data_IF_041725411778
#
_entry.id   IF_041725411778
#
_cell.length_a   1.000
_cell.length_b   1.000
_cell.length_c   1.000
_cell.angle_alpha   90.00
_cell.angle_beta   90.00
_cell.angle_gamma   90.00
#
_symmetry.space_group_name_H-M   'P 1'
#
loop_
_entity.id
_entity.type
_entity.pdbx_description
1 polymer ?
#
# COMPACT_ATOMS: atom_id res chain seq x y z
N UNK A 1 -16.79 -5.46 -40.63
CA UNK A 1 -17.32 -4.25 -39.01
C UNK A 1 -17.03 -4.50 -38.12
N UNK A 2 -16.04 -3.75 -37.60
CA UNK A 2 -15.21 -4.19 -36.67
C UNK A 2 -15.47 -2.88 -35.50
N UNK A 3 -16.19 -2.81 -34.30
CA UNK A 3 -16.43 -1.67 -33.72
C UNK A 3 -15.17 -1.61 -32.62
N UNK A 4 -14.51 -0.52 -32.53
CA UNK A 4 -13.15 -0.37 -31.77
C UNK A 4 -13.56 0.75 -30.85
N UNK A 5 -14.87 0.34 -30.15
CA UNK A 5 -14.84 0.97 -28.89
C UNK A 5 -13.88 0.54 -27.22
N UNK A 6 -12.71 0.62 -27.71
CA UNK A 6 -12.40 0.61 -25.94
C UNK A 6 -10.43 0.05 -26.06
N UNK A 7 -10.15 1.97 -26.37
CA UNK A 7 -8.97 1.95 -26.20
C UNK A 7 -8.44 3.00 -25.18
N UNK A 8 -7.99 2.11 -23.75
CA UNK A 8 -7.17 3.56 -23.00
C UNK A 8 -7.67 4.37 -22.16
N UNK A 9 -8.60 4.08 -21.53
CA UNK A 9 -8.73 4.70 -19.98
C UNK A 9 -6.98 4.46 -19.29
N UNK A 10 -6.43 5.11 -19.64
CA UNK A 10 -5.11 5.04 -19.30
C UNK A 10 -5.00 6.57 -18.91
N UNK A 11 -4.57 6.80 -17.38
CA UNK A 11 -4.09 7.64 -16.71
C UNK A 11 -4.84 9.40 -17.03
N UNK A 12 -5.46 9.41 -16.93
CA UNK A 12 -6.38 10.81 -17.01
C UNK A 12 -6.14 11.64 -15.57
N UNK A 13 -4.65 12.14 -15.68
CA UNK A 13 -4.61 13.42 -14.66
C UNK A 13 -4.90 14.46 -15.25
N UNK A 14 -6.04 15.02 -15.55
CA UNK A 14 -6.69 16.64 -15.96
C UNK A 14 -6.12 17.25 -15.27
N UNK A 15 -6.08 18.69 -15.66
CA UNK A 15 -6.91 19.46 -16.89
C UNK A 15 -5.97 21.12 -17.19
N UNK A 16 -5.36 20.81 -18.32
CA UNK A 16 -5.50 22.44 -18.84
C UNK A 16 -7.41 22.92 -19.18
N UNK A 17 -7.50 23.90 -18.76
CA UNK A 17 -8.86 24.46 -18.79
C UNK A 17 -8.94 24.25 -20.69
N UNK A 18 -10.21 23.80 -20.92
CA UNK A 18 -10.44 23.33 -22.24
C UNK A 18 -10.75 24.93 -23.03
N UNK A 19 -10.21 25.14 -24.07
CA UNK A 19 -10.14 26.20 -25.29
C UNK A 19 -10.54 25.87 -25.90
N UNK A 20 -11.77 25.94 -26.94
CA UNK A 20 -12.77 25.42 -28.03
C UNK A 20 -11.55 26.05 -29.04
N UNK A 21 -10.41 26.89 -29.02
CA UNK A 21 -10.15 27.31 -30.17
C UNK A 21 -8.47 26.57 -30.26
N UNK A 22 -7.92 25.71 -29.20
CA UNK A 22 -7.13 24.34 -29.41
C UNK A 22 -7.28 23.15 -28.74
N UNK A 23 -7.82 22.55 -29.77
CA UNK A 23 -8.46 21.32 -29.12
C UNK A 23 -6.95 20.16 -28.90
N UNK A 24 -6.24 20.62 -28.82
CA UNK A 24 -5.04 19.52 -28.29
C UNK A 24 -4.81 19.07 -27.02
N UNK A 25 -4.80 17.79 -26.90
CA UNK A 25 -4.71 17.39 -25.71
C UNK A 25 -3.25 16.85 -25.34
N UNK A 26 -2.64 17.40 -24.28
CA UNK A 26 -1.50 17.51 -24.20
C UNK A 26 -1.62 15.94 -22.64
N UNK A 27 -0.71 14.76 -23.19
CA UNK A 27 -1.06 13.50 -22.48
C UNK A 27 0.72 13.21 -22.19
N UNK A 28 0.97 12.99 -20.72
CA UNK A 28 2.15 12.48 -20.46
C UNK A 28 2.48 10.72 -20.42
N UNK A 29 3.32 10.57 -21.06
CA UNK A 29 4.14 9.14 -20.92
C UNK A 29 5.24 8.90 -20.68
N UNK A 30 5.38 7.59 -20.07
CA UNK A 30 7.41 7.44 -19.99
C UNK A 30 7.97 7.12 -21.14
N UNK A 31 9.12 7.04 -21.10
CA UNK A 31 9.89 6.99 -22.04
C UNK A 31 9.63 5.39 -22.50
N UNK A 32 10.37 5.20 -23.27
CA UNK A 32 10.39 3.51 -23.93
C UNK A 32 11.25 2.40 -22.85
N UNK A 33 11.19 1.71 -22.43
CA UNK A 33 12.03 0.90 -21.83
C UNK A 33 11.69 1.01 -20.33
N UNK A 34 10.81 1.74 -19.82
CA UNK A 34 10.13 1.73 -18.29
C UNK A 34 8.99 0.87 -18.61
N UNK A 35 8.57 -0.42 -17.90
CA UNK A 35 7.50 -1.01 -17.80
C UNK A 35 6.44 -0.90 -16.69
N UNK A 36 5.59 -0.02 -16.82
CA UNK A 36 4.03 -0.23 -15.79
C UNK A 36 3.80 -1.69 -15.28
N UNK A 37 3.58 -1.56 -14.20
CA UNK A 37 3.47 -2.78 -13.69
C UNK A 37 1.71 -2.34 -13.06
N UNK A 38 0.95 -2.52 -14.24
CA UNK A 38 -0.67 -2.23 -13.99
C UNK A 38 -1.29 -3.42 -13.32
N UNK A 39 -0.71 -4.95 -13.02
CA UNK A 39 -1.03 -5.19 -11.84
C UNK A 39 -0.95 -5.40 -10.43
N UNK A 40 0.25 -4.59 -10.50
CA UNK A 40 0.63 -4.04 -8.72
C UNK A 40 -0.16 -2.56 -8.74
N UNK A 41 -1.03 -2.61 -7.51
CA UNK A 41 -1.66 -0.76 -6.90
C UNK A 41 -0.82 -0.36 -5.67
N UNK A 42 -0.55 0.59 -5.64
CA UNK A 42 0.41 1.38 -4.24
C UNK A 42 -0.93 2.01 -3.83
N UNK A 43 -1.82 1.77 -2.74
CA UNK A 43 -2.39 2.44 -2.20
C UNK A 43 -2.35 3.68 -0.68
N UNK A 44 -3.24 4.39 -0.69
CA UNK A 44 -2.77 5.41 -0.23
C UNK A 44 -3.79 6.21 0.44
N UNK A 45 -4.13 6.06 1.62
CA UNK A 45 -4.97 6.94 2.46
C UNK A 45 -4.37 7.89 3.23
N UNK A 46 -4.21 9.11 3.08
CA UNK A 46 -3.27 10.10 3.94
C UNK A 46 -4.32 10.52 4.96
N UNK A 47 -3.38 10.94 5.83
CA UNK A 47 -4.03 11.15 7.34
C UNK A 47 -5.07 12.27 7.31
N UNK A 48 -5.91 11.82 7.66
CA UNK A 48 -7.23 12.95 8.27
C UNK A 48 -6.80 13.49 9.54
N UNK A 49 -6.33 14.83 9.95
CA UNK A 49 -6.77 15.84 10.94
C UNK A 49 -8.54 16.03 11.04
N UNK A 50 -9.04 15.69 12.54
CA UNK A 50 -10.23 16.19 12.84
C UNK A 50 -11.64 16.10 11.54
N UNK A 51 -11.37 14.42 11.06
CA UNK A 51 -12.45 13.85 10.99
C UNK A 51 -13.56 13.86 10.04
N UNK A 52 -12.83 14.30 8.45
CA UNK A 52 -13.53 13.35 7.09
C UNK A 52 -12.36 12.85 6.29
N UNK A 53 -12.63 11.38 6.61
CA UNK A 53 -12.08 10.38 5.69
C UNK A 53 -10.25 10.11 4.84
N UNK A 54 -9.76 10.10 6.55
CA UNK A 54 -8.08 8.96 6.04
C UNK A 54 -8.54 7.96 7.31
N UNK A 55 -7.68 7.11 7.47
CA UNK A 55 -7.10 6.87 8.57
C UNK A 55 -5.99 7.60 9.26
N UNK A 56 -6.21 7.26 11.02
CA UNK A 56 -4.83 8.14 11.58
C UNK A 56 -4.23 6.92 11.99
N UNK A 57 -2.96 6.76 11.44
CA UNK A 57 -2.04 8.00 11.00
C UNK A 57 -1.89 8.22 9.61
N UNK A 58 -3.01 7.45 8.98
CA UNK A 58 -3.07 7.35 7.74
C UNK A 58 -2.33 5.74 7.23
N UNK A 59 -2.95 5.54 6.36
CA UNK A 59 -2.96 3.96 5.91
C UNK A 59 -2.64 3.94 4.18
N UNK A 60 -1.16 3.28 4.50
CA UNK A 60 -0.35 2.91 3.00
C UNK A 60 -0.60 1.42 2.77
N UNK A 61 -0.72 0.86 1.59
CA UNK A 61 -0.66 -1.21 1.77
C UNK A 61 -0.09 -0.91 -0.44
N UNK A 62 0.75 -2.08 -0.53
CA UNK A 62 0.60 -2.50 -2.06
C UNK A 62 -0.38 -3.30 -2.10
N UNK A 63 -1.03 -4.08 -3.26
CA UNK A 63 -2.00 -4.78 -4.02
C UNK A 63 -1.21 -5.30 -4.50
N UNK A 64 -1.81 -6.94 -4.85
CA UNK A 64 -1.44 -7.43 -6.65
C UNK A 64 -2.96 -8.21 -6.96
N UNK A 65 -2.90 -7.92 -8.66
CA UNK A 65 -4.24 -8.19 -9.03
C UNK A 65 -3.83 -9.62 -9.44
N UNK A 66 -4.89 -10.50 -9.27
CA UNK A 66 -4.70 -11.70 -9.71
C UNK A 66 -5.48 -11.95 -10.92
N UNK A 67 -5.93 -12.68 -11.80
CA UNK A 67 -7.05 -13.19 -12.57
C UNK A 67 -8.02 -13.77 -11.95
N UNK A 68 -7.75 -14.30 -10.70
CA UNK A 68 -8.88 -15.23 -10.20
C UNK A 68 -9.31 -14.75 -8.81
N UNK A 69 -8.75 -13.36 -9.05
CA UNK A 69 -9.36 -12.85 -7.02
C UNK A 69 -10.96 -12.77 -6.44
N UNK A 70 -11.59 -12.16 -7.97
CA UNK A 70 -12.99 -13.19 -7.90
C UNK A 70 -13.48 -14.68 -7.74
N UNK A 71 -12.87 -15.29 -7.63
CA UNK A 71 -13.21 -16.69 -7.92
C UNK A 71 -13.13 -16.56 -5.89
N UNK A 72 -14.85 -17.37 -6.43
CA UNK A 72 -15.39 -17.80 -4.66
C UNK A 72 -15.80 -19.27 -4.37
N UNK A 73 -15.26 -19.90 -3.38
CA UNK A 73 -15.52 -20.91 -3.52
C UNK A 73 -17.21 -21.31 -3.31
N UNK A 74 -17.59 -22.32 -3.60
CA UNK A 74 -18.79 -22.97 -3.39
C UNK A 74 -19.39 -22.36 -2.28
N UNK A 75 -18.92 -23.66 -0.98
CA UNK A 75 -19.48 -23.54 0.78
C UNK A 75 -19.79 -22.04 1.11
N UNK A 76 -18.31 -21.27 0.74
CA UNK A 76 -18.32 -20.18 1.16
C UNK A 76 -19.33 -18.83 0.39
N UNK A 77 -19.20 -18.57 -1.36
CA UNK A 77 -20.69 -18.39 -1.40
C UNK A 77 -22.29 -18.53 -1.26
N UNK A 78 -22.23 -19.68 -0.58
CA UNK A 78 -23.41 -20.25 0.21
C UNK A 78 -23.60 -19.55 1.48
N UNK A 79 -22.58 -19.51 2.30
CA UNK A 79 -22.54 -18.90 3.32
C UNK A 79 -23.03 -17.59 3.59
N UNK A 80 -22.27 -17.13 3.11
CA UNK A 80 -22.54 -15.57 2.39
C UNK A 80 -23.94 -15.44 2.42
N UNK A 81 -24.50 -15.81 1.51
CA UNK A 81 -25.56 -16.00 1.38
C UNK A 81 -26.49 -15.79 2.12
N UNK A 82 -26.45 -16.77 3.32
CA UNK A 82 -26.86 -17.30 4.25
C UNK A 82 -26.50 -16.19 5.33
N UNK A 83 -26.12 -15.29 5.93
CA UNK A 83 -25.53 -14.20 6.43
C UNK A 83 -24.95 -14.88 7.68
N UNK A 84 -23.65 -15.62 7.08
CA UNK A 84 -22.92 -16.28 8.44
C UNK A 84 -22.46 -15.46 8.87
N UNK A 85 -21.70 -15.47 10.01
CA UNK A 85 -20.49 -14.82 10.40
C UNK A 85 -19.22 -15.22 10.15
N UNK A 86 -18.45 -14.03 10.38
CA UNK A 86 -17.00 -14.77 9.84
C UNK A 86 -16.07 -15.97 10.70
N UNK A 87 -16.85 -16.17 11.91
CA UNK A 87 -16.58 -17.30 12.38
C UNK A 87 -17.28 -18.90 11.67
N UNK A 88 -18.31 -18.55 11.58
CA UNK A 88 -19.19 -19.83 10.73
C UNK A 88 -18.60 -20.01 9.75
N UNK A 89 -18.46 -18.75 8.71
CA UNK A 89 -17.37 -19.24 7.36
C UNK A 89 -15.93 -19.73 7.64
N UNK A 90 -15.37 -19.38 8.65
CA UNK A 90 -13.99 -19.65 8.97
C UNK A 90 -14.13 -21.18 9.33
N UNK A 91 -15.14 -21.76 10.15
CA UNK A 91 -15.25 -23.03 10.15
C UNK A 91 -15.78 -24.04 9.28
N UNK A 92 -16.11 -23.72 8.19
CA UNK A 92 -16.28 -24.81 7.07
C UNK A 92 -15.20 -25.00 6.59
N UNK A 93 -13.77 -24.55 6.65
CA UNK A 93 -12.59 -24.90 6.16
C UNK A 93 -12.57 -24.84 4.50
N UNK A 94 -11.24 -25.73 3.77
CA UNK A 94 -11.40 -26.28 2.79
C UNK A 94 -11.26 -25.27 1.78
N UNK A 95 -10.53 -23.79 2.07
CA UNK A 95 -10.66 -22.29 1.18
C UNK A 95 -9.31 -23.50 0.20
N UNK A 96 -9.81 -23.21 -1.43
CA UNK A 96 -8.98 -23.39 -2.02
C UNK A 96 -9.47 -21.66 -3.58
N UNK A 97 -10.00 -21.04 -3.45
CA UNK A 97 -9.57 -19.54 -4.03
C UNK A 97 -9.69 -18.56 -3.24
N UNK A 98 -9.94 -17.60 -4.21
CA UNK A 98 -9.40 -16.41 -3.56
C UNK A 98 -10.60 -15.56 -2.41
N UNK A 99 -11.84 -15.74 -3.15
CA UNK A 99 -12.83 -15.80 -2.14
C UNK A 99 -13.57 -14.07 -1.65
N UNK A 100 -12.80 -13.15 -3.44
CA UNK A 100 -12.45 -12.29 -3.65
C UNK A 100 -11.82 -11.33 -2.92
N UNK A 101 -10.75 -11.56 -1.84
CA UNK A 101 -9.76 -11.02 -1.53
C UNK A 101 -8.29 -10.83 -2.57
N UNK A 102 -8.34 -9.65 -2.55
CA UNK A 102 -6.93 -9.38 -3.60
C UNK A 102 -5.67 -9.55 -2.51
N UNK A 103 -4.94 -10.24 -2.98
CA UNK A 103 -3.36 -10.36 -2.04
C UNK A 103 -2.64 -9.18 -1.92
N UNK A 104 -2.57 -8.63 -0.89
CA UNK A 104 -2.25 -7.72 -0.46
C UNK A 104 -0.98 -7.37 0.97
N UNK A 105 -0.43 -6.52 1.01
CA UNK A 105 0.43 -5.75 2.13
C UNK A 105 0.63 -5.06 2.88
N UNK A 106 0.45 -4.53 4.15
CA UNK A 106 1.05 -3.22 5.03
C UNK A 106 1.38 -3.73 6.27
N UNK A 107 1.58 -2.58 6.88
CA UNK A 107 2.09 -2.86 8.62
C UNK A 107 1.14 -2.54 9.16
N UNK A 108 0.93 -3.01 10.54
CA UNK A 108 -0.41 -2.79 11.35
C UNK A 108 0.19 -2.67 13.02
N UNK A 109 -0.33 -2.40 13.84
CA UNK A 109 -0.20 -2.51 15.40
C UNK A 109 -1.19 -3.60 15.35
N UNK A 110 -0.83 -4.52 16.50
CA UNK A 110 -1.08 -5.87 16.80
C UNK A 110 -2.15 -5.89 17.73
N UNK A 111 -2.47 -4.33 17.88
CA UNK A 111 -4.00 -4.01 18.44
C UNK A 111 -4.18 -2.61 18.68
N UNK A 112 -5.32 -1.71 19.14
CA UNK A 112 -5.60 -0.44 19.54
C UNK A 112 -6.47 -0.56 20.63
N UNK A 113 -6.28 -0.03 21.62
CA UNK A 113 -5.36 1.48 21.59
C UNK A 113 -3.55 1.15 21.30
N UNK A 114 -3.06 1.88 20.58
CA UNK A 114 -1.72 2.39 20.94
C UNK A 114 -1.23 3.14 22.33
N UNK A 115 0.05 2.16 22.32
CA UNK A 115 0.67 3.06 23.92
C UNK A 115 0.94 4.43 23.73
N UNK A 116 0.57 5.47 23.95
CA UNK A 116 1.28 6.64 24.00
C UNK A 116 2.43 7.13 24.56
N UNK A 117 3.59 7.34 24.15
CA UNK A 117 4.93 7.81 24.85
C UNK A 117 5.71 8.78 24.63
N UNK A 118 5.87 9.92 25.72
CA UNK A 118 6.63 10.92 25.68
C UNK A 118 8.28 10.86 24.88
N UNK A 119 8.11 11.47 23.86
CA UNK A 119 9.39 11.67 22.68
C UNK A 119 10.51 12.39 23.43
N UNK A 120 11.67 11.25 24.26
CA UNK A 120 12.79 12.25 24.79
C UNK A 120 14.13 12.12 23.96
N UNK A 121 14.11 12.25 22.75
CA UNK A 121 14.73 12.39 21.45
C UNK A 121 15.11 13.54 21.33
N UNK A 122 16.07 14.01 22.11
CA UNK A 122 16.12 15.54 21.79
C UNK A 122 16.97 15.66 20.48
N UNK A 123 16.94 14.87 19.39
CA UNK A 123 17.29 15.16 18.20
C UNK A 123 16.18 15.24 17.09
N UNK A 124 15.45 15.31 17.51
CA UNK A 124 13.66 14.79 17.23
C UNK A 124 13.37 16.94 16.59
N UNK A 125 13.73 17.04 15.84
CA UNK A 125 14.15 18.68 15.60
C UNK A 125 12.24 19.46 14.81
N UNK A 126 11.62 19.72 15.60
CA UNK A 126 10.36 20.49 14.80
C UNK A 126 9.88 21.19 16.27
N UNK A 127 9.30 22.54 16.02
CA UNK A 127 8.25 23.71 16.56
C UNK A 127 7.06 23.28 17.15
N UNK A 128 6.53 21.52 17.30
CA UNK A 128 4.97 21.46 17.48
C UNK A 128 5.15 20.77 18.52
N UNK A 129 3.99 21.22 19.25
CA UNK A 129 3.46 20.34 20.60
C UNK A 129 3.21 19.10 20.46
N UNK A 130 2.38 18.36 19.64
CA UNK A 130 2.51 17.22 19.02
C UNK A 130 3.37 16.15 18.48
N UNK A 131 4.26 16.88 18.64
CA UNK A 131 5.70 15.92 17.94
C UNK A 131 6.34 15.63 19.47
N UNK A 132 6.00 15.65 20.21
CA UNK A 132 6.50 14.99 21.94
C UNK A 132 5.86 13.58 22.31
N UNK A 133 5.14 13.33 21.39
CA UNK A 133 4.59 11.97 21.57
C UNK A 133 4.92 10.88 20.41
N UNK A 134 5.20 9.68 20.95
CA UNK A 134 5.35 8.57 20.01
C UNK A 134 4.46 7.65 20.51
N UNK A 135 3.52 6.70 19.50
CA UNK A 135 2.88 6.01 19.61
C UNK A 135 3.54 4.77 18.89
N UNK A 136 3.13 3.43 20.23
CA UNK A 136 4.00 2.00 19.94
C UNK A 136 2.86 1.06 19.99
N UNK A 137 3.28 -0.01 19.83
CA UNK A 137 2.72 -1.03 19.85
C UNK A 137 3.51 -2.18 18.87
N UNK A 138 3.30 -3.65 19.37
CA UNK A 138 3.82 -4.69 18.77
C UNK A 138 3.26 -4.87 16.81
N UNK A 139 4.46 -5.06 16.07
CA UNK A 139 4.02 -4.57 14.36
C UNK A 139 3.68 -6.66 14.17
N UNK A 140 2.34 -6.24 13.12
CA UNK A 140 2.46 -7.55 12.38
C UNK A 140 1.89 -6.93 11.09
N UNK A 141 2.07 -7.63 10.19
CA UNK A 141 1.85 -7.74 8.68
C UNK A 141 0.48 -7.91 8.88
N UNK A 142 -0.69 -7.28 7.69
CA UNK A 142 -1.87 -7.04 7.80
C UNK A 142 -2.86 -7.35 8.77
N UNK A 143 -1.94 -6.80 10.00
CA UNK A 143 -3.13 -6.19 11.24
C UNK A 143 -3.30 -7.84 11.25
N UNK A 144 -2.79 -9.29 11.26
CA UNK A 144 -3.01 -10.56 11.50
C UNK A 144 -2.52 -10.69 12.63
N UNK A 145 -3.82 -10.32 13.92
CA UNK A 145 -3.24 -10.38 15.28
C UNK A 145 -4.63 -11.52 15.84
N UNK A 146 -4.36 -11.97 16.72
CA UNK A 146 -5.90 -12.88 17.59
C UNK A 146 -6.75 -11.42 18.21
N UNK A 147 -6.32 -10.33 18.69
CA UNK A 147 -7.34 -9.48 19.19
C UNK A 147 -8.05 -9.01 18.05
N UNK A 148 -7.32 -7.92 16.66
CA UNK A 148 -8.52 -8.22 15.92
C UNK A 148 -8.96 -9.02 14.65
N UNK A 149 -8.08 -10.27 14.78
CA UNK A 149 -9.32 -11.09 14.40
C UNK A 149 -10.83 -11.22 15.43
N UNK A 150 -10.40 -11.47 16.71
CA UNK A 150 -11.92 -11.47 17.67
C UNK A 150 -12.40 -10.49 17.93
N UNK A 151 -12.35 -9.28 16.82
CA UNK A 151 -13.40 -8.06 16.48
C UNK A 151 -14.29 -8.48 15.29
N UNK A 152 -13.69 -9.17 14.71
CA UNK A 152 -14.42 -9.83 13.57
C UNK A 152 -15.62 -11.02 13.43
N UNK A 153 -14.99 -11.66 14.44
CA UNK A 153 -15.26 -13.18 14.66
C UNK A 153 -17.16 -13.06 14.79
N UNK A 154 -17.55 -12.36 15.25
CA UNK A 154 -19.21 -12.36 15.38
C UNK A 154 -20.26 -11.37 14.11
N UNK A 155 -19.44 -11.19 13.35
CA UNK A 155 -19.57 -9.85 12.68
C UNK A 155 -19.88 -10.93 10.77
N UNK A 156 -20.93 -10.35 10.35
CA UNK A 156 -21.24 -10.75 8.95
C UNK A 156 -20.26 -9.66 8.23
N UNK A 157 -19.00 -10.55 7.51
CA UNK A 157 -18.60 -9.63 6.24
C UNK A 157 -17.85 -10.55 5.49
N UNK A 158 -18.15 -10.11 4.52
CA UNK A 158 -17.66 -10.46 3.13
C UNK A 158 -16.11 -9.28 2.84
N UNK A 159 -16.12 -10.08 1.29
CA UNK A 159 -14.40 -9.32 0.69
C UNK A 159 -14.91 -8.19 0.38
N UNK A 160 -16.07 -7.26 0.21
CA UNK A 160 -15.80 -5.72 -0.03
C UNK A 160 -16.51 -5.11 1.29
N UNK A 161 -16.49 -5.68 2.58
CA UNK A 161 -17.01 -5.24 3.52
C UNK A 161 -15.67 -4.92 4.81
N UNK A 162 -15.33 -3.40 5.39
CA UNK A 162 -14.23 -3.63 6.12
C UNK A 162 -14.24 -4.40 7.13
N UNK A 163 -13.03 -4.81 7.66
CA UNK A 163 -12.57 -5.74 8.50
C UNK A 163 -11.47 -4.92 9.51
N UNK A 164 -10.91 -5.74 10.87
CA UNK A 164 -9.96 -5.23 11.59
C UNK A 164 -9.02 -6.09 11.43
N UNK A 165 -8.94 -8.07 10.65
CA UNK A 165 -7.94 -8.28 10.46
C UNK A 165 -7.64 -8.61 9.15
N UNK A 166 -6.61 -8.72 8.64
CA UNK A 166 -5.99 -9.30 7.62
C UNK A 166 -5.57 -10.37 7.80
N UNK A 167 -4.94 -11.16 6.62
CA UNK A 167 -4.42 -12.18 6.71
C UNK A 167 -2.57 -11.77 6.39
N UNK A 168 -1.53 -12.58 7.05
CA UNK A 168 -0.12 -12.43 6.96
C UNK A 168 0.28 -13.50 6.29
N UNK A 169 -0.32 -14.64 5.90
CA UNK A 169 0.10 -16.02 5.54
C UNK A 169 -0.81 -16.01 3.91
N UNK A 170 -0.53 -16.96 2.87
CA UNK A 170 -0.85 -17.53 1.60
C UNK A 170 -1.81 -18.80 2.67
N UNK A 171 -2.90 -19.35 1.59
CA UNK A 171 -3.49 -20.37 2.14
C UNK A 171 -4.32 -20.43 3.74
N UNK A 172 -4.55 -19.00 4.03
CA UNK A 172 -4.78 -19.15 5.10
C UNK A 172 -6.75 -19.54 5.09
N UNK A 173 -7.32 -19.51 6.41
CA UNK A 173 -8.64 -19.86 6.73
C UNK A 173 -9.86 -18.99 5.63
N UNK A 174 -9.10 -17.89 5.10
CA UNK A 174 -10.20 -17.38 4.08
C UNK A 174 -10.16 -16.87 2.25
N UNK A 175 -8.25 -17.20 1.99
CA UNK A 175 -8.55 -16.85 0.95
C UNK A 175 -7.05 -18.35 0.73
N UNK A 176 -6.44 -18.22 -0.69
CA UNK A 176 -5.53 -18.39 -1.07
C UNK A 176 -4.41 -17.59 -0.86
N UNK A 177 -4.92 -16.31 -0.25
CA UNK A 177 -3.87 -14.97 -0.62
C UNK A 177 -3.94 -14.37 0.97
N UNK A 178 -2.74 -13.77 1.01
CA UNK A 178 -2.33 -12.82 1.94
C UNK A 178 -3.08 -11.59 1.68
N UNK A 179 -3.56 -10.63 2.66
CA UNK A 179 -4.61 -9.73 2.44
C UNK A 179 -4.64 -9.22 3.55
N UNK A 180 -4.61 -7.72 3.00
CA UNK A 180 -4.77 -6.39 3.49
C UNK A 180 -6.11 -6.02 4.47
N UNK A 181 -6.59 -5.51 5.48
CA UNK A 181 -7.82 -5.75 6.08
C UNK A 181 -8.88 -4.20 5.17
N UNK A 182 -8.01 -3.26 4.59
CA UNK A 182 -8.62 -2.23 4.21
C UNK A 182 -8.67 -2.44 2.22
N UNK A 183 -8.43 -3.54 2.27
CA UNK A 183 -8.30 -4.13 0.59
C UNK A 183 -9.70 -3.94 -0.31
N UNK A 184 -10.77 -3.92 0.66
CA UNK A 184 -12.68 -3.54 0.52
C UNK A 184 -12.63 -2.10 -0.12
N UNK A 185 -11.47 -1.53 0.44
CA UNK A 185 -11.76 -0.19 -0.22
C UNK A 185 -12.05 0.35 -1.82
N UNK A 186 -11.57 -1.05 -2.55
CA UNK A 186 -11.11 -1.04 -3.63
C UNK A 186 -12.75 -0.88 -4.83
N UNK A 187 -13.75 -1.57 -3.14
CA UNK A 187 -15.02 -1.49 -3.85
C UNK A 187 -15.82 -0.09 -3.55
N UNK A 188 -15.03 0.70 -2.70
CA UNK A 188 -15.73 1.86 -2.40
C UNK A 188 -15.24 2.93 -2.88
N UNK A 189 -15.90 3.80 -3.80
CA UNK A 189 -15.55 4.91 -4.73
C UNK A 189 -15.13 6.06 -3.69
N UNK A 190 -14.09 6.47 -3.40
CA UNK A 190 -13.19 7.60 -3.42
C UNK A 190 -12.61 7.62 -1.60
N UNK A 191 -12.82 5.97 -0.91
CA UNK A 191 -11.81 5.95 0.00
C UNK A 191 -10.43 5.87 -0.33
N UNK A 192 -9.94 5.12 -1.31
CA UNK A 192 -8.48 5.48 -1.85
C UNK A 192 -8.22 6.79 -2.21
N UNK A 193 -7.67 7.62 -1.49
CA UNK A 193 -6.93 9.10 -2.01
C UNK A 193 -6.20 9.36 -2.95
N UNK A 194 -5.19 8.57 -2.87
CA UNK A 194 -3.97 8.29 -3.80
C UNK A 194 -3.80 6.83 -4.52
N UNK A 195 -3.74 6.48 -5.68
CA UNK A 195 -3.75 4.89 -6.39
C UNK A 195 -2.74 5.52 -7.01
N UNK A 196 -1.32 4.38 -7.35
CA UNK A 196 -0.50 4.77 -8.52
C UNK A 196 0.36 3.23 -8.82
N UNK A 197 0.66 2.99 -9.98
CA UNK A 197 1.34 1.97 -10.41
C UNK A 197 2.70 2.21 -10.23
N UNK A 198 3.66 1.16 -9.73
CA UNK A 198 4.61 1.05 -9.88
C UNK A 198 5.69 0.78 -11.36
N UNK A 199 6.78 1.70 -11.54
CA UNK A 199 7.52 1.13 -12.47
C UNK A 199 8.77 0.31 -12.32
N UNK A 200 8.99 -0.39 -13.57
CA UNK A 200 9.87 -1.05 -13.59
C UNK A 200 11.29 -0.29 -15.11
N UNK A 201 12.61 -0.10 -14.17
CA UNK A 201 13.95 0.42 -15.17
C UNK A 201 13.89 -0.19 -16.25
N UNK A 202 14.29 0.48 -17.74
CA UNK A 202 14.38 -0.03 -18.90
C UNK A 202 15.65 -1.32 -19.29
N UNK A 203 16.27 -1.93 -18.22
CA UNK A 203 17.05 -2.96 -18.19
C UNK A 203 17.02 -3.83 -17.07
N UNK A 204 15.53 -4.33 -16.76
CA UNK A 204 14.72 -4.41 -15.84
C UNK A 204 14.04 -5.94 -16.48
N UNK A 205 14.89 -7.10 -16.53
CA UNK A 205 14.33 -8.22 -17.23
C UNK A 205 13.39 -9.53 -15.99
N UNK A 206 13.03 -8.48 -14.83
CA UNK A 206 12.27 -9.56 -14.02
C UNK A 206 10.70 -10.25 -14.38
N UNK A 207 10.37 -11.13 -14.51
CA UNK A 207 9.24 -11.42 -14.62
C UNK A 207 7.95 -10.82 -13.53
N UNK A 208 7.03 -11.54 -14.11
CA UNK A 208 5.70 -10.98 -12.92
C UNK A 208 5.99 -11.91 -11.46
N UNK A 209 6.27 -12.97 -12.03
CA UNK A 209 6.25 -13.88 -10.94
C UNK A 209 7.81 -13.75 -9.96
N UNK A 210 8.64 -13.23 -10.55
CA UNK A 210 9.49 -12.60 -9.84
C UNK A 210 9.54 -11.60 -8.97
N UNK A 211 8.96 -10.36 -9.49
CA UNK A 211 8.59 -9.74 -8.59
C UNK A 211 7.56 -10.48 -7.30
N UNK A 212 6.68 -10.43 -7.77
CA UNK A 212 5.72 -10.68 -6.74
C UNK A 212 6.19 -12.32 -5.74
N UNK A 213 7.13 -12.88 -6.34
CA UNK A 213 8.05 -13.27 -5.13
C UNK A 213 8.84 -13.02 -4.15
N UNK A 214 9.66 -11.85 -4.81
CA UNK A 214 10.50 -10.60 -3.95
C UNK A 214 9.51 -9.68 -3.07
N UNK A 215 8.15 -9.34 -3.39
CA UNK A 215 7.30 -8.64 -2.36
C UNK A 215 7.10 -9.82 -0.95
N UNK A 216 6.81 -11.07 -1.77
CA UNK A 216 6.36 -11.79 -0.84
C UNK A 216 7.30 -11.84 0.16
N UNK A 217 8.27 -12.20 -0.47
CA UNK A 217 9.77 -12.48 0.72
C UNK A 217 9.93 -11.50 1.61
N UNK A 218 9.78 -10.45 0.96
CA UNK A 218 10.13 -9.29 2.35
C UNK A 218 9.01 -8.79 3.11
N UNK A 219 7.86 -8.86 2.36
CA UNK A 219 6.59 -9.02 3.54
C UNK A 219 6.83 -10.08 4.81
N UNK A 220 7.23 -11.54 4.34
CA UNK A 220 7.53 -12.16 5.36
C UNK A 220 8.54 -12.26 6.29
N UNK A 221 9.87 -11.26 5.69
CA UNK A 221 11.06 -11.18 6.47
C UNK A 221 11.15 -9.93 7.37
N UNK A 222 10.43 -9.17 6.83
CA UNK A 222 10.12 -7.85 7.55
C UNK A 222 10.08 -7.68 9.15
N UNK A 223 8.97 -8.73 9.84
CA UNK A 223 9.48 -8.95 10.91
C UNK A 223 10.75 -9.31 11.72
N UNK A 224 11.84 -10.04 11.17
CA UNK A 224 12.54 -10.71 11.65
C UNK A 224 13.86 -9.45 11.33
N UNK A 225 13.76 -8.94 9.62
CA UNK A 225 14.74 -8.09 9.48
C UNK A 225 14.86 -6.93 9.73
N UNK A 226 13.64 -6.43 9.93
CA UNK A 226 13.18 -4.37 10.02
C UNK A 226 12.61 -4.73 11.34
N UNK A 227 11.90 -4.89 11.52
CA UNK A 227 11.15 -4.45 12.92
C UNK A 227 9.88 -5.23 13.45
N UNK A 228 10.37 -5.87 14.80
CA UNK A 228 9.07 -6.34 15.66
C UNK A 228 7.95 -5.34 15.88
N UNK A 229 8.13 -4.05 16.24
CA UNK A 229 7.45 -2.98 16.55
C UNK A 229 6.76 -2.29 15.48
N UNK A 230 5.53 -1.65 15.55
CA UNK A 230 4.64 -0.65 14.98
C UNK A 230 4.72 0.88 16.04
N UNK A 231 5.54 1.45 14.49
CA UNK A 231 5.30 2.85 15.92
C UNK A 231 4.98 4.07 14.76
N UNK A 232 4.26 5.29 15.50
CA UNK A 232 4.14 6.60 14.70
C UNK A 232 4.29 7.81 15.09
N UNK A 233 5.58 8.52 14.56
CA UNK A 233 6.14 9.66 15.10
C UNK A 233 6.43 10.75 14.31
N UNK A 234 5.33 10.99 13.39
CA UNK A 234 5.42 12.07 12.55
C UNK A 234 6.11 12.65 11.40
N UNK A 235 6.41 11.55 10.93
CA UNK A 235 7.73 11.18 9.84
C UNK A 235 8.81 11.33 10.76
N UNK A 236 9.32 10.66 11.57
CA UNK A 236 10.55 11.00 12.12
C UNK A 236 11.29 9.46 11.81
N UNK A 237 12.38 9.41 11.84
CA UNK A 237 13.44 8.54 11.10
C UNK A 237 13.40 6.98 11.41
N UNK A 238 13.04 7.20 13.15
CA UNK A 238 12.61 5.75 13.74
C UNK A 238 11.60 5.08 13.89
N UNK A 239 10.82 6.06 12.76
CA UNK A 239 9.04 5.92 12.60
C UNK A 239 9.28 4.54 11.51
N UNK A 240 8.53 3.16 12.24
CA UNK A 240 8.01 2.28 11.90
C UNK A 240 6.03 1.78 11.40
N UNK A 241 6.11 2.08 10.39
CA UNK A 241 4.00 1.55 10.19
C UNK A 241 3.84 1.04 8.77
N UNK A 242 3.11 1.54 8.38
CA UNK A 242 2.25 1.12 7.16
C UNK A 242 2.65 1.97 6.10
N UNK A 243 3.78 3.57 5.96
CA UNK A 243 4.30 4.15 5.22
C UNK A 243 5.51 3.92 5.00
N UNK A 244 6.37 3.37 6.19
CA UNK A 244 7.72 3.26 6.18
C UNK A 244 8.29 1.81 5.31
N UNK A 245 6.69 0.82 5.85
CA UNK A 245 7.24 -0.45 5.15
C UNK A 245 6.81 -0.56 3.71
N UNK A 246 5.83 0.03 3.51
CA UNK A 246 5.73 0.31 1.34
C UNK A 246 6.97 1.10 0.98
N UNK A 247 7.66 1.84 1.52
CA UNK A 247 8.55 2.71 1.00
C UNK A 247 9.65 1.70 1.44
N UNK A 248 9.81 1.13 1.85
CA UNK A 248 10.89 0.07 2.20
C UNK A 248 10.80 -1.00 1.51
N UNK A 249 9.48 -1.37 1.59
CA UNK A 249 9.33 -2.59 0.35
C UNK A 249 9.43 -1.89 -1.49
N UNK A 250 8.98 -0.99 -1.28
CA UNK A 250 9.39 -0.47 -3.02
C UNK A 250 10.84 -0.33 -3.36
N UNK A 251 11.60 0.31 -2.18
CA UNK A 251 12.99 0.25 -2.52
C UNK A 251 13.57 -0.84 -2.35
N UNK A 252 13.67 -1.92 -2.06
CA UNK A 252 14.18 -3.75 -1.68
C UNK A 252 13.76 -3.71 -3.10
N UNK A 253 12.67 -3.89 -3.93
CA UNK A 253 12.17 -4.59 -4.92
C UNK A 253 12.93 -3.96 -6.07
N UNK A 254 13.06 -2.77 -5.66
CA UNK A 254 13.54 -1.43 -6.69
C UNK A 254 12.72 -1.19 -7.80
N UNK A 255 11.62 -1.07 -7.30
CA UNK A 255 10.30 -0.32 -8.10
C UNK A 255 10.46 1.32 -7.86
N UNK A 256 10.10 1.65 -8.98
CA UNK A 256 9.71 3.46 -9.18
C UNK A 256 8.68 3.84 -8.85
N UNK A 257 7.84 4.50 -8.25
CA UNK A 257 6.77 5.36 -8.01
C UNK A 257 6.58 6.45 -8.09
N UNK A 258 5.74 6.56 -9.94
CA UNK A 258 5.14 7.78 -10.30
C UNK A 258 4.64 9.35 -9.23
N UNK A 259 4.39 8.58 -7.62
CA UNK A 259 4.00 9.67 -6.82
C UNK A 259 4.93 10.17 -6.06
N UNK A 260 5.81 9.61 -5.84
CA UNK A 260 7.42 10.03 -5.22
C UNK A 260 8.12 11.12 -6.46
N UNK A 261 8.17 10.24 -7.77
CA UNK A 261 8.49 10.98 -8.48
C UNK A 261 8.17 12.48 -8.89
N UNK A 262 7.17 12.41 -8.81
CA UNK A 262 6.34 13.65 -9.24
C UNK A 262 6.19 14.94 -7.29
N UNK A 263 7.43 14.30 -6.77
CA UNK A 263 7.15 14.79 -5.37
C UNK A 263 5.81 15.31 -4.65
N UNK A 264 4.78 14.23 -4.73
CA UNK A 264 3.29 14.15 -4.47
C UNK A 264 3.22 13.54 -2.67
N UNK A 265 3.84 12.83 -2.36
CA UNK A 265 3.73 12.23 -1.14
C UNK A 265 4.85 13.02 -0.24
N UNK A 266 4.14 13.53 0.79
CA UNK A 266 4.62 14.66 1.81
C UNK A 266 5.31 13.62 2.59
N UNK A 267 4.83 12.49 3.20
CA UNK A 267 5.24 11.98 4.53
C UNK A 267 6.71 11.07 4.00
N UNK A 268 6.64 10.27 2.26
CA UNK A 268 8.18 10.53 2.20
C UNK A 268 9.31 11.61 2.15
N UNK A 269 8.37 12.32 1.27
CA UNK A 269 9.64 13.46 1.83
C UNK A 269 10.20 14.20 3.10
N UNK A 270 9.44 13.50 3.83
CA UNK A 270 9.87 14.00 5.22
C UNK A 270 10.25 12.91 5.98
N UNK A 271 9.91 11.78 5.83
CA UNK A 271 10.58 10.50 6.35
C UNK A 271 12.36 10.58 5.93
N UNK A 272 11.97 10.68 4.35
CA UNK A 272 13.57 10.42 3.75
C UNK A 272 14.38 11.50 4.34
N UNK A 273 13.87 12.67 4.65
CA UNK A 273 14.86 13.62 4.91
C UNK A 273 15.34 13.46 6.72
N UNK A 274 14.40 13.37 7.50
CA UNK A 274 14.68 12.89 8.33
C UNK A 274 15.39 11.10 8.96
N UNK A 275 15.38 10.82 8.24
CA UNK A 275 16.13 9.43 8.26
C UNK A 275 17.80 10.31 7.53
N UNK A 276 17.88 11.06 6.30
CA UNK A 276 19.27 11.36 5.71
C UNK A 276 20.14 11.82 6.88
N UNK A 277 19.26 13.07 7.43
CA UNK A 277 19.41 13.72 8.63
C UNK A 277 20.08 12.89 10.35
N UNK A 278 19.87 11.70 10.28
CA UNK A 278 20.07 10.17 11.51
C UNK A 278 20.35 9.20 10.94
N UNK A 279 21.31 9.34 10.17
CA UNK A 279 21.77 8.22 9.32
C UNK A 279 22.98 7.11 10.63
N UNK A 280 23.47 8.08 11.37
CA UNK A 280 24.25 7.41 12.50
C UNK A 280 23.29 6.29 13.37
N UNK A 281 21.54 6.42 13.60
CA UNK A 281 20.94 5.77 14.22
C UNK A 281 19.89 5.18 13.31
N UNK A 282 20.20 5.09 12.19
CA UNK A 282 18.98 4.14 11.37
C UNK A 282 19.39 3.11 10.73
N UNK A 283 18.64 2.28 10.85
CA UNK A 283 19.71 0.85 10.00
C UNK A 283 19.83 0.84 8.90
N UNK A 284 21.07 0.53 8.60
CA UNK A 284 21.70 0.80 7.06
C UNK A 284 20.65 0.15 5.89
N UNK A 285 20.19 -1.35 6.37
CA UNK A 285 18.99 -1.47 5.24
C UNK A 285 17.84 -0.23 4.91
N UNK A 286 18.07 0.49 6.14
CA UNK A 286 16.79 1.49 5.50
C UNK A 286 16.83 2.49 4.54
N UNK A 287 17.94 3.49 4.98
CA UNK A 287 18.49 4.06 4.12
C UNK A 287 18.87 3.75 2.86
N UNK A 288 19.68 2.64 2.31
CA UNK A 288 19.77 1.84 1.13
C UNK A 288 18.35 1.44 0.27
N UNK A 289 17.31 1.02 1.03
CA UNK A 289 16.25 1.18 0.21
C UNK A 289 15.25 2.31 -0.35
N UNK A 290 15.64 3.15 0.89
CA UNK A 290 15.17 4.44 1.11
C UNK A 290 15.38 5.22 -0.28
N UNK A 291 16.90 5.35 -0.19
CA UNK A 291 17.64 6.48 -1.19
C UNK A 291 17.58 5.38 -2.90
N UNK A 292 17.12 4.26 -3.00
CA UNK A 292 17.05 3.34 -4.33
C UNK A 292 15.57 3.54 -4.53
N UNK A 293 14.65 3.67 -3.60
CA UNK A 293 13.49 3.91 -4.13
C UNK A 293 13.39 5.68 -4.65
N UNK A 294 14.36 6.54 -4.26
CA UNK A 294 14.22 8.39 -4.37
C UNK A 294 14.74 8.29 -5.94
N UNK A 295 16.02 7.26 -6.26
CA UNK A 295 16.69 7.29 -6.93
C UNK A 295 16.09 6.93 -8.57
N UNK A 296 15.50 6.05 -8.09
CA UNK A 296 14.57 5.19 -9.06
C UNK A 296 13.20 5.83 -10.10
N UNK A 297 12.46 6.26 -8.85
CA UNK A 297 11.73 7.29 -9.05
C UNK A 297 12.00 8.88 -9.75
N UNK A 298 12.99 9.32 -9.35
CA UNK A 298 13.52 10.30 -10.21
C UNK A 298 13.91 10.17 -11.85
N UNK A 299 14.55 8.80 -11.67
CA UNK A 299 15.47 8.44 -13.19
C UNK A 299 13.81 7.90 -13.70
N UNK A 300 12.63 7.79 -13.18
CA UNK A 300 11.13 8.11 -14.09
C UNK A 300 10.96 9.21 -14.28
N UNK A 301 10.79 10.08 -13.07
CA UNK A 301 10.65 11.65 -13.58
C UNK A 301 11.63 12.65 -14.68
N UNK A 302 12.49 12.04 -15.06
CA UNK A 302 13.77 12.68 -16.03
C UNK A 302 13.20 12.16 -17.63
N UNK A 303 12.23 11.18 -17.47
CA UNK A 303 12.03 9.95 -18.44
C UNK A 303 10.76 10.20 -19.20
N UNK A 304 9.93 11.28 -18.57
CA UNK A 304 8.86 11.64 -18.46
C UNK A 304 8.69 12.31 -19.98
N UNK A 305 7.88 11.94 -21.29
CA UNK A 305 7.55 12.57 -22.04
C UNK A 305 6.47 12.91 -22.27
N UNK A 306 6.15 14.34 -23.10
CA UNK A 306 4.84 15.04 -23.05
C UNK A 306 4.17 14.97 -24.68
N UNK A 307 3.59 13.92 -24.97
CA UNK A 307 2.76 14.16 -26.55
C UNK A 307 1.79 15.13 -26.72
N UNK A 308 1.94 16.16 -27.78
CA UNK A 308 0.35 16.80 -28.06
C UNK A 308 -0.34 16.05 -28.81
N UNK A 309 -1.76 16.00 -28.60
CA UNK A 309 -2.33 15.06 -30.39
C UNK A 309 -3.16 16.54 -30.22
N UNK A 310 -3.29 16.86 -30.95
CA UNK A 310 -3.84 17.86 -32.56
C UNK A 310 -4.38 16.54 -33.35
#
# INVERSE_FOLDING_TARGET
MSDWGNLGTAIMGNTVPYDPNNPCTSYKYVKAGYRELDWIRICRIPLAFFGKNGAFPGHYWIEIIHDNEDIIDKHIKVAREEYKTEAEIISLGNVKSANGFRESYGWYPVDFPVTITPNEDPKTTANVPIKLIEFKEAGTLNGDSTVRRKKDESEFLIHITPREAGRKTMNNNLSIYAFDPHQCSRFHKGEIKMMSHPYLLPNDNRTKEDIIKEIREFANSFYDEYSKEWSWYNDGYNEVNCHTFLFLLLGHVGLADPIIAENKDEHFKKYFKNVESNLDYVKPNYYVSLKKLKENSEKLKENYEYGVNC
#
